data_IF_489380193344
#
_entry.id   IF_489380193344
#
_cell.length_a   1.000
_cell.length_b   1.000
_cell.length_c   1.000
_cell.angle_alpha   90.00
_cell.angle_beta   90.00
_cell.angle_gamma   90.00
#
_symmetry.space_group_name_H-M   'P 1'
#
loop_
_entity.id
_entity.type
_entity.pdbx_description
1 polymer ?
#
# COMPACT_ATOMS: atom_id res chain seq x y z
N UNK A 1 19.94 6.65 55.53
CA UNK A 1 18.65 7.56 55.13
C UNK A 1 18.74 7.27 53.64
N UNK A 2 18.16 6.04 52.72
CA UNK A 2 18.13 5.84 52.03
C UNK A 2 17.32 6.49 50.90
N UNK A 3 17.59 7.22 49.84
CA UNK A 3 16.46 7.44 48.86
C UNK A 3 16.22 6.70 47.57
N UNK A 4 15.50 5.74 47.59
CA UNK A 4 14.94 4.50 46.73
C UNK A 4 14.54 5.91 45.34
N UNK A 5 15.06 6.33 44.45
CA UNK A 5 14.31 6.52 43.32
C UNK A 5 13.58 5.80 42.78
N UNK A 6 12.23 5.71 42.39
CA UNK A 6 11.90 4.67 41.75
C UNK A 6 11.62 5.46 40.41
N UNK A 7 12.05 5.33 38.93
CA UNK A 7 11.60 5.59 38.28
C UNK A 7 12.05 4.65 37.03
N UNK A 8 11.16 3.48 37.06
CA UNK A 8 11.48 2.31 36.15
C UNK A 8 9.80 2.19 35.39
N UNK A 9 9.56 2.86 34.22
CA UNK A 9 8.87 3.08 33.47
C UNK A 9 9.68 3.56 32.46
N UNK A 10 10.03 2.60 31.27
CA UNK A 10 10.35 2.68 29.82
C UNK A 10 9.03 3.79 29.10
N UNK A 11 8.92 4.92 28.91
CA UNK A 11 8.11 5.80 27.94
C UNK A 11 7.49 5.28 27.04
N UNK A 12 6.05 5.04 27.55
CA UNK A 12 5.52 4.60 26.64
C UNK A 12 5.11 5.62 24.97
N UNK A 13 6.07 6.78 25.07
CA UNK A 13 5.96 7.91 23.99
C UNK A 13 6.83 7.37 23.16
N UNK A 14 7.27 6.62 22.88
CA UNK A 14 8.10 6.29 21.38
C UNK A 14 7.02 5.22 20.61
N UNK A 15 5.72 4.67 20.76
CA UNK A 15 5.36 4.02 20.29
C UNK A 15 3.97 4.97 19.09
N UNK A 16 3.89 6.07 19.00
CA UNK A 16 2.69 6.82 18.39
C UNK A 16 3.43 8.27 17.48
N UNK A 17 4.34 8.12 16.95
CA UNK A 17 5.47 8.66 16.22
C UNK A 17 5.18 8.35 14.31
N UNK A 18 4.20 7.33 14.01
CA UNK A 18 3.64 7.08 12.98
C UNK A 18 2.48 7.75 12.39
N UNK A 19 1.92 8.71 12.77
CA UNK A 19 0.52 8.87 12.59
C UNK A 19 0.38 10.23 11.46
N UNK A 20 1.37 10.80 11.76
CA UNK A 20 1.75 12.33 11.28
C UNK A 20 2.54 12.62 10.10
N UNK A 21 2.78 11.12 9.03
CA UNK A 21 2.97 11.06 8.01
C UNK A 21 2.07 11.71 7.03
N UNK A 22 1.16 12.60 6.88
CA UNK A 22 0.72 13.46 6.11
C UNK A 22 1.86 13.77 4.99
N UNK A 23 1.39 12.52 3.59
CA UNK A 23 2.26 13.33 2.52
C UNK A 23 2.42 14.61 2.20
N UNK A 24 3.66 15.51 2.21
CA UNK A 24 3.63 16.88 1.73
C UNK A 24 3.42 16.35 0.16
N UNK A 25 1.88 16.71 0.01
CA UNK A 25 1.70 17.09 -0.83
C UNK A 25 2.30 18.25 -1.78
N UNK A 26 3.10 18.42 -2.52
CA UNK A 26 3.33 20.00 -3.16
C UNK A 26 2.37 20.37 -3.75
N UNK A 27 2.32 21.78 -3.60
CA UNK A 27 1.00 22.34 -4.67
C UNK A 27 1.70 21.74 -5.88
N UNK A 28 0.85 21.71 -6.54
CA UNK A 28 0.29 21.21 -8.11
C UNK A 28 0.47 22.03 -8.98
N UNK A 29 1.96 21.56 -9.47
CA UNK A 29 2.52 22.72 -10.75
C UNK A 29 1.43 22.62 -12.48
N UNK A 30 1.47 24.52 -12.49
CA UNK A 30 0.38 24.04 -14.04
C UNK A 30 1.17 22.79 -15.25
N UNK A 31 1.97 22.68 -14.88
CA UNK A 31 2.78 21.44 -15.83
C UNK A 31 2.03 19.93 -15.72
N UNK A 32 2.00 19.38 -14.30
CA UNK A 32 0.99 17.97 -13.85
C UNK A 32 -0.14 18.39 -14.27
N UNK A 33 -0.95 19.59 -14.20
CA UNK A 33 -2.19 19.16 -14.71
C UNK A 33 -2.02 19.37 -16.35
N UNK A 34 -1.43 20.01 -16.71
CA UNK A 34 -1.13 19.77 -18.72
C UNK A 34 -1.10 17.40 -18.43
N UNK A 35 -0.08 17.76 -17.97
CA UNK A 35 -0.02 16.26 -18.37
C UNK A 35 -0.88 15.22 -18.00
N UNK A 36 -1.50 15.50 -16.83
CA UNK A 36 -2.84 14.36 -16.52
C UNK A 36 -4.13 14.55 -17.15
N UNK A 37 -4.13 15.56 -17.86
CA UNK A 37 -5.34 16.01 -18.93
C UNK A 37 -4.68 15.13 -20.31
N UNK A 38 -3.39 15.36 -20.80
CA UNK A 38 -2.59 14.76 -22.18
C UNK A 38 -2.52 12.95 -21.64
N UNK A 39 -2.46 12.89 -20.22
CA UNK A 39 -2.36 11.34 -20.06
C UNK A 39 -3.55 10.84 -20.71
N UNK A 40 -4.60 11.32 -19.89
CA UNK A 40 -6.06 11.15 -19.93
C UNK A 40 -6.27 10.89 -21.53
N UNK A 41 -6.29 11.98 -22.22
CA UNK A 41 -6.75 11.88 -23.87
C UNK A 41 -5.38 10.74 -24.08
N UNK A 42 -4.31 10.45 -24.30
CA UNK A 42 -3.59 9.06 -24.69
C UNK A 42 -3.55 7.79 -24.29
N UNK A 43 -4.34 8.01 -23.14
CA UNK A 43 -4.81 6.75 -22.30
C UNK A 43 -6.17 6.27 -23.08
N UNK A 44 -6.85 6.44 -23.75
CA UNK A 44 -8.31 5.93 -23.94
C UNK A 44 -8.36 5.23 -25.18
N UNK A 45 -9.17 4.48 -25.03
CA UNK A 45 -9.44 3.82 -26.15
C UNK A 45 -9.42 4.06 -27.58
N UNK A 46 -10.61 5.28 -27.86
CA UNK A 46 -10.96 6.03 -28.63
C UNK A 46 -9.48 6.81 -29.14
N UNK A 47 -8.57 7.31 -28.81
CA UNK A 47 -7.51 7.87 -29.48
C UNK A 47 -6.68 6.59 -30.43
N UNK A 48 -6.33 5.46 -29.27
CA UNK A 48 -5.61 4.93 -30.53
C UNK A 48 -6.55 4.74 -31.53
N UNK A 49 -8.20 4.50 -31.51
CA UNK A 49 -9.15 3.99 -32.94
C UNK A 49 -8.88 5.25 -33.86
N UNK A 50 -8.64 6.82 -33.14
CA UNK A 50 -8.89 7.79 -34.02
C UNK A 50 -7.90 7.87 -35.04
N UNK A 51 -6.43 7.78 -34.17
CA UNK A 51 -4.76 7.92 -34.72
C UNK A 51 -4.76 6.74 -36.31
N UNK A 52 -5.21 5.30 -35.21
CA UNK A 52 -5.10 4.00 -36.53
C UNK A 52 -6.15 4.69 -37.64
N UNK A 53 -7.25 5.22 -37.62
CA UNK A 53 -8.26 5.62 -38.43
C UNK A 53 -7.09 6.36 -39.81
N UNK A 54 -6.54 7.34 -38.86
CA UNK A 54 -6.21 8.22 -39.31
C UNK A 54 -5.17 7.78 -40.28
N UNK A 55 -3.84 7.05 -39.74
CA UNK A 55 -3.26 6.60 -40.35
C UNK A 55 -3.32 5.36 -41.43
N UNK A 56 -4.81 4.52 -41.25
CA UNK A 56 -5.15 3.38 -42.70
C UNK A 56 -5.68 4.50 -43.28
N UNK A 57 -6.29 5.88 -43.46
CA UNK A 57 -6.57 6.73 -44.60
C UNK A 57 -5.50 7.66 -44.62
N UNK A 58 -4.28 7.70 -44.39
CA UNK A 58 -2.92 7.99 -44.96
C UNK A 58 -2.43 7.15 -45.58
N UNK A 59 -2.40 5.75 -45.70
CA UNK A 59 -2.02 4.66 -46.50
C UNK A 59 -2.67 4.49 -46.85
N UNK A 60 -3.73 4.36 -47.45
CA UNK A 60 -4.47 4.43 -48.74
C UNK A 60 -4.42 5.59 -49.44
N UNK A 61 -4.28 6.74 -49.18
CA UNK A 61 -4.47 8.08 -49.88
C UNK A 61 -2.84 7.60 -50.61
N UNK A 62 -1.64 7.17 -50.27
CA UNK A 62 -0.84 7.15 -50.44
C UNK A 62 -0.32 6.03 -51.07
N UNK A 63 -0.83 4.57 -50.75
CA UNK A 63 -1.29 4.09 -51.98
C UNK A 63 -1.90 4.06 -53.35
N UNK A 64 -2.86 5.01 -53.08
CA UNK A 64 -4.10 5.25 -54.47
C UNK A 64 -3.07 6.29 -55.23
N UNK A 65 -2.35 7.22 -54.24
CA UNK A 65 -1.73 8.08 -54.94
C UNK A 65 -0.44 7.84 -55.90
N UNK A 66 0.09 6.69 -55.45
CA UNK A 66 1.22 6.26 -56.12
C UNK A 66 1.74 5.15 -56.22
N UNK A 67 0.08 4.77 -57.92
CA UNK A 67 0.22 3.52 -58.22
C UNK A 67 1.09 3.45 -59.20
N UNK A 68 1.95 4.25 -59.72
CA UNK A 68 2.57 4.25 -60.88
C UNK A 68 3.91 3.14 -60.39
N UNK A 69 4.59 3.45 -59.28
CA UNK A 69 6.23 3.47 -58.60
C UNK A 69 6.20 2.90 -57.17
N UNK A 70 5.88 1.33 -57.18
CA UNK A 70 6.01 0.47 -56.12
C UNK A 70 7.20 0.60 -55.46
N UNK A 71 7.62 1.53 -54.44
CA UNK A 71 8.89 1.86 -53.59
C UNK A 71 10.08 1.62 -54.02
N UNK A 72 10.92 2.91 -54.69
CA UNK A 72 12.15 3.20 -55.20
C UNK A 72 12.53 3.77 -54.22
N UNK A 73 14.01 3.75 -54.00
CA UNK A 73 14.92 4.32 -52.88
C UNK A 73 14.49 5.70 -52.72
N UNK A 74 14.19 6.37 -51.63
CA UNK A 74 14.05 6.07 -50.26
C UNK A 74 12.31 5.40 -49.35
N UNK A 75 12.97 4.16 -48.65
CA UNK A 75 12.03 3.16 -48.49
C UNK A 75 11.09 3.89 -47.09
N UNK A 76 10.22 5.00 -48.10
CA UNK A 76 9.11 6.17 -46.93
C UNK A 76 7.90 5.21 -46.26
N UNK A 77 7.82 4.50 -46.88
CA UNK A 77 6.61 3.28 -46.63
C UNK A 77 7.36 2.65 -44.95
N UNK A 78 8.40 2.09 -45.44
CA UNK A 78 8.96 1.12 -44.61
C UNK A 78 9.58 2.54 -42.85
N UNK A 79 9.96 3.62 -43.51
CA UNK A 79 10.19 4.58 -42.49
C UNK A 79 8.70 4.84 -41.60
N UNK A 80 7.79 5.61 -42.37
CA UNK A 80 6.53 5.62 -42.18
C UNK A 80 5.73 4.38 -40.77
N UNK A 81 6.03 3.17 -41.31
CA UNK A 81 5.03 1.82 -40.20
C UNK A 81 5.88 2.05 -39.46
N UNK A 82 7.79 2.43 -39.50
CA UNK A 82 8.70 2.10 -38.07
C UNK A 82 8.30 3.10 -37.27
N UNK A 83 8.24 4.32 -37.82
CA UNK A 83 8.34 5.92 -36.80
C UNK A 83 6.48 5.75 -36.35
N UNK A 84 5.61 4.93 -37.17
CA UNK A 84 4.20 4.65 -36.55
C UNK A 84 4.26 3.77 -35.45
N UNK A 85 4.87 2.27 -35.39
CA UNK A 85 5.13 1.23 -34.38
C UNK A 85 5.77 1.55 -33.20
N UNK A 86 6.54 2.44 -33.26
CA UNK A 86 7.60 3.72 -32.21
C UNK A 86 6.52 4.63 -31.29
N UNK A 87 5.72 5.11 -32.35
CA UNK A 87 4.73 6.03 -31.37
C UNK A 87 3.28 5.08 -30.58
N UNK A 88 2.79 3.87 -31.39
CA UNK A 88 1.95 3.57 -30.87
C UNK A 88 2.15 2.64 -29.56
N UNK A 89 3.60 2.17 -29.06
CA UNK A 89 3.93 1.65 -27.78
C UNK A 89 4.03 2.56 -26.53
N UNK A 90 3.84 3.53 -26.67
CA UNK A 90 3.69 4.62 -25.80
C UNK A 90 2.55 4.79 -25.35
N UNK A 91 1.16 4.65 -25.91
CA UNK A 91 -0.40 4.76 -25.31
C UNK A 91 -1.02 3.38 -24.53
N UNK A 92 0.02 2.10 -25.38
CA UNK A 92 -0.58 0.99 -24.41
C UNK A 92 0.10 0.72 -23.33
N UNK A 93 1.39 1.19 -22.83
CA UNK A 93 2.15 1.00 -21.62
C UNK A 93 1.54 1.91 -20.86
N UNK A 94 1.29 3.26 -21.39
CA UNK A 94 0.41 3.81 -20.28
C UNK A 94 -1.00 3.41 -19.70
N UNK A 95 -1.78 2.78 -20.90
CA UNK A 95 -2.93 1.93 -20.42
C UNK A 95 -2.54 0.73 -19.83
N UNK A 96 -1.55 0.23 -19.96
CA UNK A 96 -1.58 -1.14 -18.91
C UNK A 96 -0.98 -0.37 -17.40
N UNK A 97 -0.35 0.46 -17.49
CA UNK A 97 0.26 1.07 -16.06
C UNK A 97 -1.05 1.64 -15.68
N UNK A 98 -1.53 2.42 -16.18
CA UNK A 98 -3.06 2.78 -15.79
C UNK A 98 -4.19 1.44 -15.23
N UNK A 99 -4.27 0.38 -15.51
CA UNK A 99 -5.10 -0.74 -15.50
C UNK A 99 -4.64 -1.53 -14.22
N UNK A 100 -2.62 -1.17 -13.72
CA UNK A 100 -1.87 -1.63 -12.86
C UNK A 100 -2.04 -1.12 -11.61
N UNK A 101 -2.06 0.40 -12.08
CA UNK A 101 -2.60 1.50 -11.13
C UNK A 101 -3.37 1.36 -9.64
N UNK A 102 -4.94 1.12 -11.01
CA UNK A 102 -6.11 0.96 -9.92
C UNK A 102 -6.09 -0.49 -9.80
N UNK A 103 -5.46 -1.40 -9.83
CA UNK A 103 -4.84 -2.91 -9.11
C UNK A 103 -4.34 -2.71 -7.92
N UNK A 104 -3.43 -2.37 -8.00
CA UNK A 104 -2.49 -1.53 -7.29
C UNK A 104 -3.22 -0.94 -5.86
N UNK A 105 -3.90 0.35 -6.25
CA UNK A 105 -4.46 0.75 -5.46
C UNK A 105 -5.76 -0.02 -4.81
N UNK A 106 -6.98 -1.02 -5.39
CA UNK A 106 -7.96 -1.75 -4.86
C UNK A 106 -6.75 -2.75 -3.25
N UNK A 107 -5.25 -3.15 -4.04
CA UNK A 107 -5.18 -3.93 -3.34
C UNK A 107 -4.34 -3.27 -1.90
N UNK A 108 -4.05 -2.10 -1.84
CA UNK A 108 -3.42 -1.51 -1.10
C UNK A 108 -4.60 -0.76 0.08
N UNK A 109 -5.82 -0.67 -0.77
CA UNK A 109 -7.18 -0.98 0.34
C UNK A 109 -7.46 -2.43 0.98
N UNK A 110 -7.62 -3.39 0.34
CA UNK A 110 -7.44 -4.53 0.82
C UNK A 110 -6.51 -4.79 2.23
N UNK A 111 -5.00 -4.58 1.73
CA UNK A 111 -3.88 -4.21 2.59
C UNK A 111 -4.33 -3.53 4.03
N UNK A 112 -5.01 -2.82 3.85
CA UNK A 112 -5.05 -1.88 5.05
C UNK A 112 -6.38 -2.21 5.99
N UNK A 113 -7.34 -2.57 5.25
CA UNK A 113 -8.35 -3.18 5.94
C UNK A 113 -7.82 -4.54 7.01
N UNK A 114 -7.13 -5.15 5.84
CA UNK A 114 -6.97 -6.83 6.61
C UNK A 114 -5.65 -6.14 8.03
N UNK A 115 -5.13 -5.67 7.58
CA UNK A 115 -3.64 -4.92 8.98
C UNK A 115 -4.65 -4.21 10.26
N UNK A 116 -6.15 -3.13 9.82
CA UNK A 116 -6.92 -2.67 10.52
C UNK A 116 -7.54 -3.93 11.48
N UNK A 117 -8.42 -4.90 10.87
CA UNK A 117 -8.91 -5.71 11.17
C UNK A 117 -7.67 -6.50 12.63
N UNK A 118 -6.25 -7.19 11.89
CA UNK A 118 -5.73 -7.99 12.34
C UNK A 118 -5.04 -6.66 13.62
N UNK A 119 -4.68 -5.86 14.11
CA UNK A 119 -4.47 -4.78 15.12
C UNK A 119 -5.58 -5.00 16.04
N UNK A 120 -6.60 -4.70 15.72
CA UNK A 120 -8.06 -5.08 16.21
C UNK A 120 -8.26 -6.42 17.06
N UNK A 121 -7.60 -7.72 16.66
CA UNK A 121 -7.57 -9.00 16.95
C UNK A 121 -6.86 -8.96 18.12
N UNK A 122 -5.38 -8.87 17.94
CA UNK A 122 -4.40 -8.46 18.59
C UNK A 122 -4.35 -7.86 19.47
N UNK A 123 -5.14 -6.62 19.45
CA UNK A 123 -5.59 -6.15 20.62
C UNK A 123 -6.77 -6.77 21.66
N UNK A 124 -7.81 -7.31 21.20
CA UNK A 124 -8.87 -8.49 21.95
C UNK A 124 -7.76 -9.35 22.99
N UNK A 125 -7.25 -10.22 21.63
CA UNK A 125 -5.72 -11.28 22.42
C UNK A 125 -5.48 -10.96 23.51
N UNK A 126 -4.72 -9.24 23.84
CA UNK A 126 -3.63 -8.64 24.68
C UNK A 126 -4.81 -8.85 25.87
N UNK A 127 -5.87 -8.01 25.16
CA UNK A 127 -7.16 -8.08 26.79
C UNK A 127 -7.26 -9.42 27.48
N UNK A 128 -7.03 -10.14 26.49
CA UNK A 128 -8.34 -11.34 27.10
C UNK A 128 -6.55 -12.39 27.82
N UNK A 129 -5.60 -11.82 27.06
CA UNK A 129 -4.26 -12.05 28.24
C UNK A 129 -4.01 -11.75 29.07
N UNK A 130 -4.23 -10.18 29.22
CA UNK A 130 -3.73 -9.67 30.89
C UNK A 130 -5.12 -10.07 31.87
N UNK A 131 -6.06 -10.17 31.79
CA UNK A 131 -7.53 -10.62 32.45
C UNK A 131 -7.12 -12.05 32.99
N UNK A 132 -6.40 -13.30 32.02
CA UNK A 132 -6.06 -14.57 32.41
C UNK A 132 -5.00 -14.03 33.04
N UNK A 133 -3.89 -13.77 33.17
CA UNK A 133 -2.91 -13.00 33.50
C UNK A 133 -3.31 -12.40 35.31
N UNK A 134 -3.95 -11.79 35.08
CA UNK A 134 -5.02 -11.61 36.38
C UNK A 134 -5.44 -12.34 37.01
N UNK A 135 -6.40 -13.30 37.06
CA UNK A 135 -7.04 -14.04 37.60
C UNK A 135 -5.53 -15.65 37.89
N UNK A 136 -4.40 -15.96 37.48
CA UNK A 136 -3.95 -16.42 37.57
C UNK A 136 -2.54 -15.73 38.98
N UNK A 137 -2.23 -14.76 38.87
CA UNK A 137 -1.73 -14.10 39.75
C UNK A 137 -2.61 -14.15 40.88
N UNK A 138 -3.93 -13.75 41.10
CA UNK A 138 -5.12 -13.67 42.40
C UNK A 138 -5.26 -14.90 42.81
N UNK A 139 -4.81 -16.19 41.68
CA UNK A 139 -4.99 -17.52 42.74
C UNK A 139 -3.56 -17.38 43.36
N UNK A 140 -2.44 -17.62 42.88
CA UNK A 140 -1.39 -18.11 42.93
C UNK A 140 -1.33 -17.12 44.54
N UNK A 141 -1.23 -15.84 44.64
CA UNK A 141 -1.43 -15.15 45.76
C UNK A 141 -2.20 -15.91 47.23
N UNK A 142 -3.46 -16.12 46.48
CA UNK A 142 -4.97 -16.83 47.82
C UNK A 142 -3.89 -18.49 47.97
N UNK A 143 -3.22 -18.86 47.40
CA UNK A 143 -2.35 -20.15 46.83
C UNK A 143 -1.21 -20.08 48.52
N UNK A 144 -0.81 -19.14 48.03
CA UNK A 144 0.57 -18.95 49.22
C UNK A 144 -0.22 -17.97 50.69
N UNK A 145 -1.24 -17.19 50.38
CA UNK A 145 -1.88 -17.21 51.72
C UNK A 145 -2.43 -18.05 52.51
N UNK A 146 -2.73 -19.17 52.02
CA UNK A 146 -3.16 -20.48 52.56
C UNK A 146 -2.48 -21.40 53.16
N UNK A 147 -0.87 -21.57 52.32
CA UNK A 147 -0.04 -21.70 53.12
C UNK A 147 0.51 -21.54 54.21
N UNK A 148 1.12 -20.25 54.29
CA UNK A 148 1.49 -19.91 54.75
C UNK A 148 0.79 -19.27 56.31
N UNK A 149 -1.16 -19.39 55.89
CA UNK A 149 -1.82 -19.45 57.20
C UNK A 149 -1.94 -20.52 57.98
N UNK A 150 -1.61 -22.05 57.34
CA UNK A 150 -2.02 -23.49 57.94
C UNK A 150 -0.28 -23.75 58.55
N UNK A 151 1.01 -22.81 58.02
CA UNK A 151 2.15 -22.93 58.40
C UNK A 151 2.38 -21.76 59.60
N UNK A 152 1.71 -20.89 60.09
CA UNK A 152 1.38 -20.19 61.50
C UNK A 152 0.74 -20.97 62.41
N UNK A 153 -0.27 -21.45 61.90
CA UNK A 153 -1.12 -22.54 62.68
C UNK A 153 -0.59 -23.56 63.30
N UNK A 154 0.08 -24.54 62.08
CA UNK A 154 1.02 -25.64 62.89
C UNK A 154 2.16 -25.27 63.89
N UNK A 155 2.73 -24.45 63.28
CA UNK A 155 3.89 -23.21 64.47
C UNK A 155 3.51 -22.82 65.79
N UNK A 156 2.22 -22.57 65.59
CA UNK A 156 1.40 -22.24 67.07
C UNK A 156 1.03 -23.71 67.82
N UNK A 157 0.69 -24.48 67.16
CA UNK A 157 0.29 -26.04 67.88
C UNK A 157 1.35 -26.40 68.22
N UNK A 158 2.51 -26.15 67.87
CA UNK A 158 3.80 -27.18 68.16
C UNK A 158 4.51 -26.34 69.47
N UNK A 159 3.56 -25.25 70.02
CA UNK A 159 4.55 -24.64 70.96
C UNK A 159 4.33 -25.18 72.42
N UNK A 160 4.90 -26.03 73.31
CA UNK A 160 4.30 -26.60 74.76
C UNK A 160 4.15 -25.16 75.43
#
# INVERSE_FOLDING_TARGET
MSNISADGVPNSAATFSLRDQTPHLAPRTLGEYASDRIADIVGSWRFILIQSGLLGLWLVLNVAGWVQHWDPYPFILLNLVLSFQAAFTAPIIMMAQNRQSDIDRHKAQLDYDVNLRAELDITALHQKLDLLREQDIARLIGLLELLTRERLAGEAAAKP
#
